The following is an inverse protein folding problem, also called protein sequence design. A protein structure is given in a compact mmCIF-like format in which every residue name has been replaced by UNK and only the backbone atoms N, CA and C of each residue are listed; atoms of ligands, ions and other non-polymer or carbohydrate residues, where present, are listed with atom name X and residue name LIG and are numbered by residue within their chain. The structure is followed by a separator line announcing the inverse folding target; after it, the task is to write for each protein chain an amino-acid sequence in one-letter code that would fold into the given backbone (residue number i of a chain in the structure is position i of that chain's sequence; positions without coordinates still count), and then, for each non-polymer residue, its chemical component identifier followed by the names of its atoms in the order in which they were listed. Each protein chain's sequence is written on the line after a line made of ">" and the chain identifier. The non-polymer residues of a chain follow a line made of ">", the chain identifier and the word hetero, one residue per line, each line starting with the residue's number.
data_IF_101462136958
#
_entry.id   IF_101462136958
#
_cell.length_a   1.000
_cell.length_b   1.000
_cell.length_c   1.000
_cell.angle_alpha   90.00
_cell.angle_beta   90.00
_cell.angle_gamma   90.00
#
_symmetry.space_group_name_H-M   'P 1'
#
loop_
_entity.id
_entity.type
_entity.pdbx_description
1 polymer ?
#
# COMPACT_ATOMS: atom_id res chain seq x y z
N UNK A 2 -18.78 4.53 -6.41
CA UNK A 2 -19.16 3.85 -7.64
C UNK A 2 -18.20 2.72 -7.95
N UNK A 3 -18.63 1.49 -7.71
CA UNK A 3 -17.75 0.33 -7.85
C UNK A 3 -17.38 0.04 -9.30
N UNK A 4 -16.14 -0.41 -9.50
CA UNK A 4 -15.66 -0.91 -10.78
C UNK A 4 -15.07 -2.30 -10.59
N UNK A 5 -15.41 -3.20 -11.50
CA UNK A 5 -14.81 -4.52 -11.51
C UNK A 5 -14.85 -5.15 -12.88
N UNK A 6 -13.72 -5.68 -13.35
CA UNK A 6 -13.69 -6.41 -14.60
C UNK A 6 -12.70 -7.57 -14.49
N UNK A 7 -13.04 -8.69 -15.12
CA UNK A 7 -12.13 -9.82 -15.25
C UNK A 7 -11.51 -9.77 -16.64
N UNK A 8 -10.18 -9.62 -16.68
CA UNK A 8 -9.47 -9.50 -17.94
C UNK A 8 -8.99 -10.88 -18.36
N UNK A 9 -9.74 -11.49 -19.28
CA UNK A 9 -9.32 -12.75 -19.87
C UNK A 9 -8.02 -12.51 -20.65
N UNK A 10 -7.17 -13.53 -20.78
CA UNK A 10 -5.87 -13.29 -21.42
C UNK A 10 -5.94 -12.84 -22.87
N UNK A 11 -7.01 -13.17 -23.60
CA UNK A 11 -7.07 -12.78 -25.00
C UNK A 11 -7.87 -11.51 -25.21
N UNK A 12 -8.01 -10.67 -24.20
CA UNK A 12 -8.94 -9.55 -24.28
C UNK A 12 -8.31 -8.24 -23.85
N UNK A 13 -8.43 -7.22 -24.71
CA UNK A 13 -8.02 -5.88 -24.37
C UNK A 13 -9.27 -5.11 -23.95
N UNK A 14 -9.27 -4.61 -22.72
CA UNK A 14 -10.45 -3.99 -22.12
C UNK A 14 -10.27 -2.48 -22.08
N UNK A 15 -11.26 -1.76 -22.56
CA UNK A 15 -11.39 -0.32 -22.39
C UNK A 15 -12.46 -0.06 -21.33
N UNK A 16 -12.09 0.51 -20.18
CA UNK A 16 -13.06 0.63 -19.08
C UNK A 16 -14.24 1.53 -19.48
N UNK A 17 -15.44 1.07 -19.15
CA UNK A 17 -16.65 1.82 -19.48
C UNK A 17 -16.63 3.20 -18.83
N UNK A 18 -17.09 4.20 -19.59
CA UNK A 18 -17.07 5.59 -19.15
C UNK A 18 -18.43 5.90 -18.57
N UNK A 19 -18.51 5.89 -17.23
CA UNK A 19 -19.70 6.33 -16.52
C UNK A 19 -19.69 7.85 -16.46
N UNK A 20 -20.64 8.50 -17.15
CA UNK A 20 -20.63 9.95 -17.17
C UNK A 20 -20.95 10.50 -15.78
N UNK A 21 -20.53 11.74 -15.57
CA UNK A 21 -20.51 12.31 -14.23
C UNK A 21 -19.13 12.16 -13.64
N UNK A 22 -18.62 10.93 -13.60
CA UNK A 22 -17.25 10.69 -13.22
C UNK A 22 -16.33 10.88 -14.42
N UNK A 23 -15.09 11.28 -14.13
CA UNK A 23 -14.09 11.56 -15.13
C UNK A 23 -12.87 10.66 -15.07
N UNK A 24 -12.48 10.21 -13.87
CA UNK A 24 -11.31 9.37 -13.67
C UNK A 24 -11.78 8.05 -13.04
N UNK A 25 -10.93 7.04 -13.17
CA UNK A 25 -11.19 5.72 -12.60
C UNK A 25 -9.95 5.31 -11.81
N UNK A 26 -10.17 4.74 -10.62
CA UNK A 26 -9.08 4.36 -9.73
C UNK A 26 -9.02 2.85 -9.62
N UNK A 27 -7.84 2.30 -9.91
CA UNK A 27 -7.64 0.87 -9.78
C UNK A 27 -7.15 0.57 -8.37
N UNK A 28 -7.83 -0.36 -7.71
CA UNK A 28 -7.53 -0.69 -6.33
C UNK A 28 -6.96 -2.08 -6.15
N UNK A 29 -7.23 -3.01 -7.07
CA UNK A 29 -6.74 -4.37 -6.88
C UNK A 29 -6.64 -5.10 -8.21
N UNK A 30 -5.64 -5.97 -8.29
CA UNK A 30 -5.55 -7.01 -9.30
C UNK A 30 -5.40 -8.32 -8.56
N UNK A 31 -6.17 -9.32 -8.97
CA UNK A 31 -6.21 -10.57 -8.21
C UNK A 31 -6.56 -11.71 -9.14
N UNK A 32 -5.90 -12.85 -8.92
CA UNK A 32 -6.14 -14.04 -9.72
C UNK A 32 -7.40 -14.74 -9.23
N UNK A 33 -7.79 -15.81 -9.93
CA UNK A 33 -9.01 -16.54 -9.61
C UNK A 33 -8.75 -18.01 -9.94
N UNK A 34 -8.47 -18.80 -8.88
CA UNK A 34 -8.09 -20.20 -8.95
C UNK A 34 -7.33 -20.51 -10.24
N UNK A 35 -6.17 -19.89 -10.46
CA UNK A 35 -5.51 -20.00 -11.76
C UNK A 35 -4.99 -21.40 -12.02
N UNK A 36 -4.94 -21.76 -13.30
CA UNK A 36 -4.51 -23.09 -13.72
C UNK A 36 -3.08 -23.13 -14.25
N UNK A 37 -2.67 -22.11 -15.00
CA UNK A 37 -1.32 -22.07 -15.57
C UNK A 37 -0.34 -21.46 -14.58
N UNK A 38 0.87 -22.00 -14.56
CA UNK A 38 1.84 -21.72 -13.50
C UNK A 38 2.83 -20.62 -13.83
N UNK A 39 2.80 -20.05 -15.03
CA UNK A 39 3.74 -18.98 -15.33
C UNK A 39 3.27 -17.64 -14.78
N UNK A 40 4.16 -16.65 -14.87
CA UNK A 40 3.79 -15.32 -14.41
C UNK A 40 2.91 -14.63 -15.44
N UNK A 41 2.15 -13.65 -14.97
CA UNK A 41 1.28 -12.86 -15.84
C UNK A 41 1.36 -11.40 -15.40
N UNK A 42 1.47 -10.50 -16.38
CA UNK A 42 1.60 -9.07 -16.15
C UNK A 42 0.29 -8.39 -16.50
N UNK A 43 -0.07 -7.36 -15.74
CA UNK A 43 -1.19 -6.49 -16.09
C UNK A 43 -0.62 -5.24 -16.72
N UNK A 44 -1.17 -4.86 -17.86
CA UNK A 44 -0.58 -3.84 -18.71
C UNK A 44 -1.63 -2.79 -19.06
N UNK A 45 -1.18 -1.56 -19.22
CA UNK A 45 -1.99 -0.46 -19.71
C UNK A 45 -1.35 0.07 -20.98
N UNK A 46 -2.18 0.40 -21.97
CA UNK A 46 -1.70 0.83 -23.28
C UNK A 46 -1.96 2.33 -23.46
N UNK A 47 -0.96 3.02 -24.00
CA UNK A 47 -1.00 4.42 -24.42
C UNK A 47 -0.73 5.37 -23.25
N UNK A 49 1.74 6.87 -26.61
CA UNK A 49 1.82 5.56 -27.24
C UNK A 49 2.86 4.65 -26.59
N UNK A 50 2.36 3.69 -25.81
CA UNK A 50 3.19 2.68 -25.19
C UNK A 50 2.31 1.68 -24.47
N UNK A 51 2.94 0.58 -24.05
CA UNK A 51 2.24 -0.50 -23.36
C UNK A 51 3.06 -0.82 -22.12
N UNK A 52 2.56 -0.43 -20.96
CA UNK A 52 3.34 -0.42 -19.73
C UNK A 52 2.78 -1.40 -18.70
N UNK A 53 3.70 -2.10 -18.02
CA UNK A 53 3.36 -3.07 -16.99
C UNK A 53 3.03 -2.35 -15.67
N UNK A 54 1.85 -2.62 -15.12
CA UNK A 54 1.53 -2.05 -13.81
C UNK A 54 1.78 -3.04 -12.67
N UNK A 55 1.73 -4.34 -12.95
CA UNK A 55 1.97 -5.31 -11.88
C UNK A 55 2.20 -6.71 -12.46
N UNK A 56 2.71 -7.60 -11.60
CA UNK A 56 3.06 -8.97 -11.97
C UNK A 56 2.48 -9.96 -10.97
N UNK A 57 1.76 -10.96 -11.48
CA UNK A 57 1.12 -11.99 -10.66
C UNK A 57 1.53 -13.38 -11.10
N UNK A 58 1.66 -14.29 -10.11
CA UNK A 58 2.06 -15.69 -10.41
C UNK A 58 1.27 -16.65 -9.50
N UNK A 59 0.94 -17.84 -9.99
CA UNK A 59 0.07 -18.80 -9.26
C UNK A 59 0.48 -19.03 -7.80
N UNK A 60 1.63 -19.65 -7.56
CA UNK A 60 1.95 -20.05 -6.16
C UNK A 60 2.66 -18.94 -5.39
N UNK A 61 3.41 -18.08 -6.08
CA UNK A 61 4.20 -17.09 -5.34
C UNK A 61 3.35 -15.89 -4.90
N UNK A 62 2.57 -15.30 -5.81
CA UNK A 62 1.92 -14.01 -5.51
C UNK A 62 0.64 -13.90 -6.32
N UNK A 63 -0.51 -14.13 -5.67
CA UNK A 63 -1.78 -14.19 -6.37
C UNK A 63 -2.51 -12.86 -6.46
N UNK A 64 -2.23 -11.91 -5.58
CA UNK A 64 -2.85 -10.61 -5.67
C UNK A 64 -1.88 -9.52 -5.22
N UNK A 65 -2.22 -8.28 -5.56
CA UNK A 65 -1.46 -7.13 -5.12
C UNK A 65 -2.41 -5.95 -5.10
N UNK A 66 -2.27 -5.05 -4.12
CA UNK A 66 -3.04 -3.81 -4.18
C UNK A 66 -2.54 -2.91 -5.30
N UNK A 67 -3.43 -2.02 -5.74
CA UNK A 67 -3.10 -1.07 -6.78
C UNK A 67 -3.53 0.33 -6.34
N UNK A 68 -2.91 1.33 -6.95
CA UNK A 68 -3.26 2.73 -6.74
C UNK A 68 -3.00 3.47 -8.05
N UNK A 69 -3.80 3.18 -9.07
CA UNK A 69 -3.61 3.71 -10.41
C UNK A 69 -4.79 4.58 -10.79
N UNK A 70 -4.53 5.81 -11.21
CA UNK A 70 -5.54 6.68 -11.76
C UNK A 70 -5.47 6.66 -13.29
N UNK A 71 -6.62 6.50 -13.93
CA UNK A 71 -6.73 6.52 -15.37
C UNK A 71 -7.79 7.54 -15.76
N UNK A 72 -7.44 8.46 -16.64
CA UNK A 72 -8.42 9.41 -17.13
C UNK A 72 -9.27 8.73 -18.18
N UNK A 73 -10.59 8.80 -17.99
CA UNK A 73 -11.51 8.20 -18.96
C UNK A 73 -11.50 8.99 -20.26
N UNK A 74 -11.07 10.25 -20.22
CA UNK A 74 -10.97 11.03 -21.43
C UNK A 74 -9.94 10.45 -22.39
N UNK A 75 -8.88 9.83 -21.88
CA UNK A 75 -7.83 9.25 -22.70
C UNK A 75 -8.16 7.90 -23.31
N UNK A 76 -9.32 7.31 -22.99
CA UNK A 76 -9.71 5.99 -23.50
C UNK A 76 -8.55 4.99 -23.50
N UNK A 77 -7.89 4.87 -22.36
CA UNK A 77 -6.79 3.92 -22.16
C UNK A 77 -7.32 2.48 -22.20
N UNK A 78 -6.41 1.54 -22.48
CA UNK A 78 -6.71 0.13 -22.65
C UNK A 78 -5.93 -0.70 -21.63
N UNK A 79 -6.53 -1.78 -21.15
CA UNK A 79 -5.92 -2.68 -20.17
C UNK A 79 -5.88 -4.09 -20.76
N UNK A 80 -4.75 -4.78 -20.58
CA UNK A 80 -4.62 -6.15 -21.02
C UNK A 80 -3.60 -6.87 -20.15
N UNK A 81 -3.70 -8.19 -20.11
CA UNK A 81 -2.67 -9.06 -19.54
C UNK A 81 -1.83 -9.69 -20.65
N UNK A 82 -0.56 -9.95 -20.35
CA UNK A 82 0.35 -10.60 -21.28
C UNK A 82 1.19 -11.60 -20.50
N UNK A 83 1.12 -12.87 -20.89
CA UNK A 83 1.89 -13.89 -20.21
C UNK A 83 1.14 -15.21 -20.17
N UNK A 84 1.13 -15.85 -19.01
CA UNK A 84 0.37 -17.09 -18.84
C UNK A 84 -1.11 -16.83 -19.09
N UNK A 85 -1.82 -17.88 -19.50
CA UNK A 85 -3.22 -17.78 -19.89
C UNK A 85 -4.10 -17.87 -18.65
N UNK A 86 -4.20 -16.74 -17.94
CA UNK A 86 -4.98 -16.66 -16.71
C UNK A 86 -5.77 -15.36 -16.70
N UNK A 87 -6.94 -15.41 -16.08
CA UNK A 87 -7.77 -14.22 -15.96
C UNK A 87 -7.38 -13.45 -14.70
N UNK A 88 -7.55 -12.14 -14.75
CA UNK A 88 -7.17 -11.25 -13.65
C UNK A 88 -8.36 -10.35 -13.35
N UNK A 89 -8.72 -10.25 -12.09
CA UNK A 89 -9.88 -9.49 -11.66
C UNK A 89 -9.44 -8.09 -11.23
N UNK A 90 -9.76 -7.09 -12.05
CA UNK A 90 -9.49 -5.70 -11.69
C UNK A 90 -10.69 -5.17 -10.92
N UNK A 91 -10.41 -4.46 -9.83
CA UNK A 91 -11.45 -3.95 -8.95
C UNK A 91 -11.03 -2.56 -8.49
N UNK A 92 -11.97 -1.63 -8.48
CA UNK A 92 -11.69 -0.29 -8.01
C UNK A 92 -12.95 0.52 -7.78
N UNK A 93 -12.96 1.76 -8.24
CA UNK A 93 -14.11 2.63 -8.11
C UNK A 93 -13.91 3.85 -8.99
N UNK A 94 -15.03 4.49 -9.31
CA UNK A 94 -15.02 5.70 -10.13
C UNK A 94 -14.83 6.92 -9.25
N UNK A 95 -14.41 8.02 -9.89
CA UNK A 95 -14.08 9.23 -9.16
C UNK A 95 -14.22 10.40 -10.11
N UNK A 96 -14.51 11.57 -9.55
CA UNK A 96 -14.69 12.81 -10.31
C UNK A 96 -13.44 13.67 -10.16
N UNK A 97 -13.13 14.43 -11.21
CA UNK A 97 -11.96 15.30 -11.27
C UNK A 97 -10.68 14.64 -10.80
N UNK B 2 -3.73 13.47 -17.96
CA UNK B 2 -2.50 13.27 -18.72
C UNK B 2 -1.72 12.06 -18.18
N UNK B 3 -1.78 10.97 -18.94
CA UNK B 3 -1.10 9.73 -18.56
C UNK B 3 0.41 9.90 -18.77
N UNK B 4 1.18 9.28 -17.89
CA UNK B 4 2.63 9.22 -18.04
C UNK B 4 3.09 7.77 -18.01
N UNK B 5 3.98 7.42 -18.93
CA UNK B 5 4.58 6.10 -18.95
C UNK B 5 5.93 6.09 -19.64
N UNK B 6 6.92 5.48 -18.99
CA UNK B 6 8.25 5.32 -19.56
C UNK B 6 8.81 3.95 -19.21
N UNK B 7 9.56 3.39 -20.15
CA UNK B 7 10.35 2.19 -19.91
C UNK B 7 11.76 2.67 -19.63
N UNK B 8 12.25 2.46 -18.41
CA UNK B 8 13.56 2.96 -18.02
C UNK B 8 14.55 1.84 -18.29
N UNK B 9 15.20 1.90 -19.45
CA UNK B 9 16.25 0.97 -19.79
C UNK B 9 17.41 1.13 -18.81
N UNK B 10 18.13 0.05 -18.53
CA UNK B 10 19.26 0.15 -17.59
C UNK B 10 20.35 1.04 -18.15
N UNK B 11 20.94 1.83 -17.25
CA UNK B 11 22.04 2.74 -17.57
C UNK B 11 21.66 3.80 -18.60
N UNK B 12 20.38 4.14 -18.69
CA UNK B 12 19.95 5.26 -19.51
C UNK B 12 19.14 6.18 -18.59
N UNK B 13 19.52 7.45 -18.57
CA UNK B 13 18.95 8.42 -17.64
C UNK B 13 17.76 9.12 -18.25
N UNK B 14 16.64 9.07 -17.54
CA UNK B 14 15.38 9.63 -18.03
C UNK B 14 15.14 10.95 -17.32
N UNK B 15 15.00 12.01 -18.10
CA UNK B 15 14.41 13.25 -17.64
C UNK B 15 13.02 13.34 -18.28
N UNK B 16 11.95 13.27 -17.50
CA UNK B 16 10.62 13.08 -18.10
C UNK B 16 10.26 14.26 -18.99
N UNK B 17 9.69 13.96 -20.15
CA UNK B 17 9.31 15.02 -21.06
C UNK B 17 8.31 15.94 -20.35
N UNK B 18 8.52 17.24 -20.53
CA UNK B 18 7.80 18.28 -19.81
C UNK B 18 6.65 18.79 -20.68
N UNK B 19 5.42 18.47 -20.28
CA UNK B 19 4.24 18.99 -20.94
C UNK B 19 4.04 20.45 -20.56
N UNK B 20 3.79 21.29 -21.56
CA UNK B 20 3.44 22.68 -21.29
C UNK B 20 2.17 22.75 -20.47
N UNK B 21 2.20 23.59 -19.44
CA UNK B 21 1.07 23.70 -18.53
C UNK B 21 1.29 22.93 -17.24
N UNK B 22 1.80 21.71 -17.34
CA UNK B 22 2.03 20.86 -16.17
C UNK B 22 3.41 21.13 -15.58
N UNK B 23 3.45 21.23 -14.25
CA UNK B 23 4.68 21.58 -13.54
C UNK B 23 5.29 20.40 -12.80
N UNK B 24 4.48 19.47 -12.30
CA UNK B 24 4.95 18.34 -11.53
C UNK B 24 4.52 17.05 -12.22
N UNK B 25 5.22 15.97 -11.88
CA UNK B 25 4.93 14.64 -12.39
C UNK B 25 4.90 13.68 -11.21
N UNK B 26 3.91 12.79 -11.18
CA UNK B 26 3.73 11.87 -10.07
C UNK B 26 3.94 10.44 -10.53
N UNK B 27 4.84 9.72 -9.85
CA UNK B 27 5.10 8.32 -10.14
C UNK B 27 4.19 7.45 -9.31
N UNK B 28 3.49 6.51 -9.95
CA UNK B 28 2.52 5.68 -9.25
C UNK B 28 2.88 4.21 -9.17
N UNK B 29 3.65 3.68 -10.12
CA UNK B 29 3.99 2.26 -10.06
C UNK B 29 5.27 1.99 -10.84
N UNK B 30 6.06 1.04 -10.35
CA UNK B 30 7.23 0.51 -11.05
C UNK B 30 7.12 -1.01 -11.14
N UNK B 31 7.46 -1.56 -12.30
CA UNK B 31 7.26 -2.99 -12.55
C UNK B 31 8.28 -3.49 -13.56
N UNK B 32 8.78 -4.70 -13.34
CA UNK B 32 9.73 -5.36 -14.23
C UNK B 32 9.01 -5.97 -15.42
N UNK B 33 9.80 -6.52 -16.35
CA UNK B 33 9.27 -7.09 -17.59
C UNK B 33 10.14 -8.26 -18.01
N UNK B 34 9.64 -9.49 -17.79
CA UNK B 34 10.33 -10.74 -18.06
C UNK B 34 11.84 -10.60 -17.92
N UNK B 35 12.33 -10.23 -16.74
CA UNK B 35 13.75 -9.89 -16.61
C UNK B 35 14.65 -11.10 -16.78
N UNK B 36 15.87 -10.83 -17.27
CA UNK B 36 16.82 -11.90 -17.54
C UNK B 36 17.90 -12.05 -16.48
N UNK B 37 18.43 -10.95 -15.95
CA UNK B 37 19.44 -11.02 -14.91
C UNK B 37 18.75 -11.11 -13.55
N UNK B 38 19.32 -11.92 -12.67
CA UNK B 38 18.63 -12.30 -11.45
C UNK B 38 18.98 -11.43 -10.25
N UNK B 39 19.83 -10.43 -10.43
CA UNK B 39 20.17 -9.55 -9.34
C UNK B 39 19.12 -8.49 -9.07
N UNK B 40 19.33 -7.74 -7.99
CA UNK B 40 18.43 -6.66 -7.61
C UNK B 40 18.69 -5.42 -8.47
N UNK B 41 17.68 -4.55 -8.53
CA UNK B 41 17.77 -3.29 -9.26
C UNK B 41 17.07 -2.19 -8.47
N UNK B 42 17.69 -1.01 -8.40
CA UNK B 42 17.15 0.17 -7.72
C UNK B 42 16.68 1.18 -8.74
N UNK B 43 15.58 1.87 -8.42
CA UNK B 43 15.16 3.05 -9.17
C UNK B 43 15.53 4.29 -8.38
N UNK B 44 16.12 5.27 -9.04
CA UNK B 44 16.74 6.40 -8.37
C UNK B 44 16.25 7.71 -8.98
N UNK B 45 16.15 8.74 -8.14
CA UNK B 45 15.85 10.10 -8.57
C UNK B 45 16.96 11.02 -8.09
N UNK B 46 17.34 11.97 -8.95
CA UNK B 46 18.45 12.86 -8.63
C UNK B 46 17.95 14.28 -8.36
N UNK B 49 20.37 17.79 -6.15
CA UNK B 49 20.81 17.89 -4.77
C UNK B 49 21.46 16.58 -4.31
N UNK B 50 20.90 15.47 -4.76
CA UNK B 50 21.39 14.15 -4.39
C UNK B 50 20.58 13.11 -5.13
N UNK B 51 21.00 11.86 -4.98
CA UNK B 51 20.46 10.77 -5.78
C UNK B 51 19.95 9.68 -4.85
N UNK B 52 18.63 9.56 -4.78
CA UNK B 52 17.97 8.77 -3.76
C UNK B 52 17.26 7.58 -4.39
N UNK B 53 17.35 6.44 -3.71
CA UNK B 53 16.69 5.22 -4.16
C UNK B 53 15.22 5.33 -3.83
N UNK B 54 14.36 5.26 -4.86
CA UNK B 54 12.92 5.31 -4.64
C UNK B 54 12.28 3.92 -4.55
N UNK B 55 12.95 2.87 -5.04
CA UNK B 55 12.43 1.52 -4.86
C UNK B 55 13.50 0.51 -5.23
N UNK B 56 13.25 -0.74 -4.83
CA UNK B 56 14.15 -1.85 -5.09
C UNK B 56 13.33 -3.01 -5.64
N UNK B 57 13.71 -3.49 -6.83
CA UNK B 57 13.01 -4.56 -7.53
C UNK B 57 13.96 -5.71 -7.85
N UNK B 58 13.43 -6.94 -7.84
CA UNK B 58 14.27 -8.10 -8.14
C UNK B 58 13.52 -9.23 -8.82
N UNK B 59 14.14 -9.85 -9.81
CA UNK B 59 13.51 -10.97 -10.56
C UNK B 59 12.92 -12.04 -9.63
N UNK B 60 11.70 -12.49 -9.93
CA UNK B 60 11.06 -13.61 -9.18
C UNK B 60 11.25 -13.45 -7.67
N UNK B 61 11.29 -12.22 -7.16
CA UNK B 61 11.39 -11.99 -5.69
C UNK B 61 10.43 -10.85 -5.38
N UNK B 62 10.54 -9.75 -6.14
CA UNK B 62 9.66 -8.61 -5.99
C UNK B 62 9.76 -7.85 -7.31
N UNK B 63 8.81 -8.10 -8.21
CA UNK B 63 8.88 -7.62 -9.57
C UNK B 63 8.20 -6.27 -9.76
N UNK B 64 7.34 -5.86 -8.83
CA UNK B 64 6.62 -4.60 -8.94
C UNK B 64 6.46 -3.97 -7.56
N UNK B 65 6.17 -2.67 -7.56
CA UNK B 65 5.89 -1.94 -6.32
C UNK B 65 5.07 -0.69 -6.61
N UNK B 66 4.14 -0.31 -5.75
CA UNK B 66 3.50 1.01 -5.87
C UNK B 66 4.48 2.11 -5.50
N UNK B 67 4.21 3.31 -6.02
CA UNK B 67 5.01 4.49 -5.73
C UNK B 67 4.12 5.67 -5.39
N UNK B 68 4.69 6.65 -4.70
CA UNK B 68 4.03 7.93 -4.43
C UNK B 68 5.10 9.02 -4.39
N UNK B 69 5.69 9.31 -5.55
CA UNK B 69 6.77 10.27 -5.66
C UNK B 69 6.31 11.42 -6.54
N UNK B 70 6.40 12.64 -6.04
CA UNK B 70 6.20 13.84 -6.83
C UNK B 70 7.55 14.41 -7.21
N UNK B 71 7.71 14.76 -8.48
CA UNK B 71 8.95 15.29 -9.01
C UNK B 71 8.66 16.60 -9.72
N UNK B 72 9.41 17.65 -9.38
CA UNK B 72 9.26 18.92 -10.06
C UNK B 72 9.90 18.87 -11.43
N UNK B 73 9.13 19.22 -12.47
CA UNK B 73 9.64 19.17 -13.83
C UNK B 73 10.58 20.32 -14.16
N UNK B 74 10.36 21.49 -13.57
CA UNK B 74 11.26 22.62 -13.84
C UNK B 74 12.64 22.39 -13.24
N UNK B 75 12.73 21.62 -12.16
CA UNK B 75 14.02 21.32 -11.55
C UNK B 75 14.82 20.32 -12.37
N UNK B 76 14.30 19.91 -13.53
CA UNK B 76 14.91 18.92 -14.42
C UNK B 76 15.51 17.75 -13.64
N UNK B 77 14.67 17.15 -12.78
CA UNK B 77 15.07 15.98 -12.03
C UNK B 77 15.29 14.81 -12.98
N UNK B 78 16.05 13.83 -12.51
CA UNK B 78 16.50 12.70 -13.33
C UNK B 78 16.08 11.40 -12.69
N UNK B 79 15.74 10.41 -13.52
CA UNK B 79 15.37 9.08 -13.09
C UNK B 79 16.31 8.09 -13.75
N UNK B 80 16.81 7.12 -12.98
CA UNK B 80 17.63 6.07 -13.56
C UNK B 80 17.48 4.81 -12.72
N UNK B 81 17.69 3.67 -13.37
CA UNK B 81 17.79 2.41 -12.66
C UNK B 81 19.26 2.00 -12.55
N UNK B 82 19.60 1.39 -11.42
CA UNK B 82 21.00 1.02 -11.16
C UNK B 82 21.06 -0.33 -10.45
N UNK B 83 21.45 -1.37 -11.19
CA UNK B 83 21.56 -2.71 -10.64
C UNK B 83 21.73 -3.71 -11.75
N UNK B 84 21.01 -4.83 -11.66
CA UNK B 84 21.04 -5.81 -12.72
C UNK B 84 20.53 -5.16 -14.01
N UNK B 85 20.92 -5.73 -15.15
CA UNK B 85 20.60 -5.15 -16.46
C UNK B 85 19.19 -5.56 -16.85
N UNK B 86 18.22 -4.84 -16.27
CA UNK B 86 16.80 -5.09 -16.51
C UNK B 86 16.08 -3.76 -16.68
N UNK B 87 15.04 -3.76 -17.52
CA UNK B 87 14.25 -2.56 -17.76
C UNK B 87 13.13 -2.45 -16.73
N UNK B 88 12.72 -1.21 -16.46
CA UNK B 88 11.74 -0.93 -15.42
C UNK B 88 10.66 -0.03 -16.01
N UNK B 89 9.40 -0.39 -15.77
CA UNK B 89 8.23 0.34 -16.28
C UNK B 89 7.70 1.29 -15.22
N UNK B 90 7.93 2.58 -15.44
CA UNK B 90 7.37 3.63 -14.61
C UNK B 90 6.04 4.07 -15.18
N UNK B 91 5.06 4.30 -14.31
CA UNK B 91 3.72 4.71 -14.74
C UNK B 91 3.22 5.74 -13.73
N UNK B 92 2.62 6.81 -14.23
CA UNK B 92 2.08 7.85 -13.38
C UNK B 92 1.18 8.85 -14.10
N UNK B 93 1.36 10.14 -13.84
CA UNK B 93 0.54 11.15 -14.48
C UNK B 93 1.17 12.52 -14.29
N UNK B 94 0.81 13.44 -15.18
CA UNK B 94 1.25 14.82 -15.07
C UNK B 94 0.26 15.59 -14.21
N UNK B 95 0.73 16.69 -13.62
CA UNK B 95 -0.10 17.38 -12.65
C UNK B 95 0.34 18.83 -12.52
N UNK B 96 -0.61 19.70 -12.14
CA UNK B 96 -0.32 21.10 -11.86
C UNK B 96 -0.33 21.30 -10.35
N UNK B 97 0.59 22.13 -9.88
CA UNK B 97 0.76 22.44 -8.45
C UNK B 97 0.62 21.25 -7.51
N UNK C 2 -1.24 17.15 13.32
CA UNK C 2 -1.20 16.60 14.67
C UNK C 2 -0.79 15.13 14.66
N UNK C 3 0.44 14.88 15.08
CA UNK C 3 0.99 13.54 15.07
C UNK C 3 0.36 12.69 16.18
N UNK C 4 0.15 11.41 15.89
CA UNK C 4 -0.29 10.45 16.89
C UNK C 4 0.66 9.27 16.93
N UNK C 5 1.02 8.86 18.15
CA UNK C 5 1.82 7.67 18.35
C UNK C 5 1.63 7.08 19.74
N UNK C 6 1.40 5.78 19.80
CA UNK C 6 1.35 5.06 21.07
C UNK C 6 2.01 3.71 20.91
N UNK C 7 2.69 3.26 21.96
CA UNK C 7 3.27 1.93 22.02
C UNK C 7 2.29 1.05 22.78
N UNK C 8 1.72 0.06 22.10
CA UNK C 8 0.67 -0.79 22.67
C UNK C 8 1.34 -2.00 23.30
N UNK C 9 1.57 -1.93 24.61
CA UNK C 9 2.06 -3.09 25.33
C UNK C 9 1.03 -4.21 25.33
N UNK C 10 1.46 -5.47 25.31
CA UNK C 10 0.49 -6.57 25.40
C UNK C 10 -0.18 -6.57 26.76
N UNK C 11 -1.47 -6.87 26.77
CA UNK C 11 -2.31 -6.85 27.98
C UNK C 11 -2.38 -5.46 28.60
N UNK C 12 -2.22 -4.43 27.77
CA UNK C 12 -2.60 -3.07 28.08
C UNK C 12 -3.55 -2.67 26.96
N UNK C 13 -4.78 -2.31 27.33
CA UNK C 13 -5.79 -1.92 26.36
C UNK C 13 -5.81 -0.40 26.32
N UNK C 14 -5.60 0.15 25.13
CA UNK C 14 -5.45 1.59 24.97
C UNK C 14 -6.75 2.14 24.39
N UNK C 15 -7.31 3.13 25.07
CA UNK C 15 -8.36 3.97 24.53
C UNK C 15 -7.72 5.30 24.15
N UNK C 16 -7.64 5.65 22.87
CA UNK C 16 -6.77 6.77 22.47
C UNK C 16 -7.19 8.09 23.09
N UNK C 17 -6.21 8.78 23.69
CA UNK C 17 -6.44 10.07 24.29
C UNK C 17 -6.88 11.08 23.23
N UNK C 18 -7.82 11.94 23.59
CA UNK C 18 -8.42 12.89 22.66
C UNK C 18 -7.73 14.24 22.83
N UNK C 19 -6.76 14.52 21.95
CA UNK C 19 -6.22 15.86 21.80
C UNK C 19 -7.16 16.63 20.89
N UNK C 20 -7.57 17.82 21.36
CA UNK C 20 -8.48 18.72 20.59
C UNK C 20 -9.83 18.01 20.37
N UNK C 22 -9.74 16.67 18.55
CA UNK C 22 -9.97 16.00 17.23
C UNK C 22 -10.96 14.88 17.53
N UNK C 23 -12.09 14.85 16.80
CA UNK C 23 -13.14 13.83 17.08
C UNK C 23 -12.64 12.47 16.59
N UNK C 24 -11.87 12.43 15.50
CA UNK C 24 -11.44 11.12 14.95
C UNK C 24 -9.93 10.89 15.04
N UNK C 25 -9.46 9.66 14.79
CA UNK C 25 -8.00 9.37 14.77
C UNK C 25 -7.77 8.51 13.51
N UNK C 26 -6.63 8.66 12.86
CA UNK C 26 -6.34 7.82 11.70
C UNK C 26 -5.05 7.06 11.92
N UNK C 27 -5.09 5.74 11.78
CA UNK C 27 -3.92 4.88 11.93
C UNK C 27 -3.25 4.70 10.57
N UNK C 28 -1.94 4.98 10.52
CA UNK C 28 -1.18 4.91 9.29
C UNK C 28 -0.13 3.82 9.26
N UNK C 29 0.37 3.37 10.42
CA UNK C 29 1.46 2.41 10.45
C UNK C 29 1.41 1.62 11.74
N UNK C 30 1.74 0.33 11.65
CA UNK C 30 1.98 -0.53 12.80
C UNK C 30 3.33 -1.21 12.64
N UNK C 31 4.11 -1.25 13.71
CA UNK C 31 5.46 -1.77 13.62
C UNK C 31 5.90 -2.34 14.97
N UNK C 32 6.58 -3.49 14.92
CA UNK C 32 7.10 -4.13 16.12
C UNK C 32 8.41 -3.46 16.52
N UNK C 33 8.99 -3.89 17.64
CA UNK C 33 10.18 -3.22 18.17
C UNK C 33 11.08 -4.28 18.81
N UNK C 34 12.15 -4.65 18.08
CA UNK C 34 13.11 -5.70 18.43
C UNK C 34 12.46 -6.78 19.28
N UNK C 35 11.42 -7.45 18.77
CA UNK C 35 10.61 -8.34 19.62
C UNK C 35 11.35 -9.62 19.99
N UNK C 36 10.93 -10.18 21.13
CA UNK C 36 11.48 -11.41 21.67
C UNK C 36 10.63 -12.63 21.36
N UNK C 37 9.31 -12.49 21.42
CA UNK C 37 8.46 -13.65 21.21
C UNK C 37 8.20 -13.86 19.72
N UNK C 38 8.28 -15.13 19.30
CA UNK C 38 8.38 -15.53 17.91
C UNK C 38 7.06 -16.00 17.32
N UNK C 39 5.93 -15.49 17.83
CA UNK C 39 4.65 -15.86 17.30
C UNK C 39 3.94 -14.67 16.66
N UNK C 40 2.79 -14.98 16.06
CA UNK C 40 2.04 -13.89 15.46
C UNK C 40 1.36 -13.08 16.54
N UNK C 41 1.07 -11.83 16.21
CA UNK C 41 0.37 -10.94 17.12
C UNK C 41 -0.63 -10.14 16.30
N UNK C 42 -1.84 -10.02 16.82
CA UNK C 42 -2.90 -9.31 16.15
C UNK C 42 -3.13 -7.98 16.86
N UNK C 43 -3.41 -6.94 16.08
CA UNK C 43 -3.85 -5.66 16.62
C UNK C 43 -5.36 -5.59 16.43
N UNK C 44 -6.07 -5.24 17.49
CA UNK C 44 -7.51 -5.37 17.53
C UNK C 44 -8.15 -4.08 18.00
N UNK C 45 -9.32 -3.81 17.47
CA UNK C 45 -10.17 -2.70 17.92
C UNK C 45 -11.50 -3.29 18.38
N UNK C 46 -12.02 -2.75 19.47
CA UNK C 46 -13.20 -3.31 20.14
C UNK C 46 -14.38 -2.36 19.93
N UNK C 47 -15.25 -2.72 18.99
CA UNK C 47 -16.46 -1.96 18.69
C UNK C 47 -17.42 -2.81 17.88
N UNK C 49 -21.40 -4.44 20.08
CA UNK C 49 -20.05 -4.24 19.59
C UNK C 49 -19.41 -5.49 18.95
N UNK C 50 -18.11 -5.58 19.13
CA UNK C 50 -17.30 -6.70 18.67
C UNK C 50 -15.85 -6.31 18.71
N UNK C 51 -14.99 -7.29 18.48
CA UNK C 51 -13.54 -7.09 18.56
C UNK C 51 -12.90 -7.64 17.31
N UNK C 52 -12.40 -6.76 16.45
CA UNK C 52 -11.97 -7.11 15.09
C UNK C 52 -10.47 -6.93 14.90
N UNK C 53 -9.88 -7.87 14.18
CA UNK C 53 -8.45 -7.83 13.83
C UNK C 53 -8.22 -6.84 12.70
N UNK C 54 -7.34 -5.86 12.93
CA UNK C 54 -6.97 -4.93 11.86
C UNK C 54 -5.66 -5.30 11.17
N UNK C 55 -4.76 -6.03 11.84
CA UNK C 55 -3.53 -6.44 11.17
C UNK C 55 -2.85 -7.55 11.97
N UNK C 56 -1.92 -8.23 11.30
CA UNK C 56 -1.21 -9.37 11.85
C UNK C 56 0.29 -9.21 11.62
N UNK C 57 1.07 -9.31 12.69
CA UNK C 57 2.52 -9.25 12.62
C UNK C 57 3.04 -10.52 13.27
N UNK C 58 4.15 -11.06 12.74
CA UNK C 58 4.66 -12.33 13.25
C UNK C 58 6.18 -12.28 13.30
N UNK C 59 6.68 -11.31 14.07
CA UNK C 59 8.10 -11.09 14.28
C UNK C 59 8.79 -10.99 12.92
N UNK C 60 9.86 -11.75 12.67
CA UNK C 60 10.78 -11.52 11.56
C UNK C 60 10.13 -11.64 10.19
N UNK C 61 9.10 -12.47 10.04
CA UNK C 61 8.53 -12.64 8.69
C UNK C 61 7.85 -11.35 8.26
N UNK C 62 7.10 -10.71 9.17
CA UNK C 62 6.34 -9.51 8.83
C UNK C 62 6.32 -8.64 10.09
N UNK C 63 7.25 -7.68 10.16
CA UNK C 63 7.41 -6.85 11.35
C UNK C 63 6.63 -5.55 11.29
N UNK C 64 6.24 -5.11 10.10
CA UNK C 64 5.48 -3.87 9.96
C UNK C 64 4.44 -4.01 8.85
N UNK C 65 3.46 -3.11 8.88
CA UNK C 65 2.43 -3.02 7.84
C UNK C 65 1.83 -1.64 7.85
N UNK C 66 1.50 -1.08 6.68
CA UNK C 66 0.71 0.15 6.65
C UNK C 66 -0.73 -0.10 7.10
N UNK C 67 -1.37 0.98 7.55
CA UNK C 67 -2.76 0.92 7.97
C UNK C 67 -3.55 2.05 7.35
N UNK C 68 -4.87 1.87 7.31
CA UNK C 68 -5.82 2.90 6.92
C UNK C 68 -7.10 2.68 7.74
N UNK C 69 -7.01 2.93 9.04
CA UNK C 69 -8.11 2.69 9.97
C UNK C 69 -8.50 4.04 10.57
N UNK C 70 -9.77 4.38 10.47
CA UNK C 70 -10.33 5.53 11.17
C UNK C 70 -11.07 5.05 12.41
N UNK C 71 -10.82 5.73 13.53
CA UNK C 71 -11.44 5.39 14.80
C UNK C 71 -12.11 6.64 15.37
N UNK C 72 -13.38 6.52 15.73
CA UNK C 72 -14.09 7.60 16.38
C UNK C 72 -13.71 7.59 17.87
N UNK C 73 -13.22 8.72 18.38
CA UNK C 73 -12.79 8.76 19.77
C UNK C 73 -13.96 8.88 20.75
N UNK C 74 -15.04 9.56 20.36
CA UNK C 74 -16.19 9.64 21.25
C UNK C 74 -16.86 8.27 21.45
N UNK C 75 -16.73 7.38 20.48
CA UNK C 75 -17.27 6.02 20.54
C UNK C 75 -16.49 5.12 21.49
N UNK C 76 -15.52 5.72 22.20
CA UNK C 76 -14.64 5.01 23.11
C UNK C 76 -14.13 3.71 22.48
N UNK C 77 -13.53 3.83 21.30
CA UNK C 77 -12.91 2.67 20.68
C UNK C 77 -11.72 2.23 21.52
N UNK C 78 -11.40 0.96 21.44
CA UNK C 78 -10.35 0.37 22.26
C UNK C 78 -9.37 -0.37 21.36
N UNK C 79 -8.09 -0.33 21.72
CA UNK C 79 -7.02 -0.98 20.97
C UNK C 79 -6.33 -1.99 21.87
N UNK C 80 -6.10 -3.19 21.37
CA UNK C 80 -5.39 -4.21 22.12
C UNK C 80 -4.69 -5.17 21.17
N UNK C 81 -3.65 -5.82 21.70
CA UNK C 81 -2.93 -6.92 21.06
C UNK C 81 -3.39 -8.24 21.66
N UNK C 82 -3.27 -9.31 20.88
CA UNK C 82 -3.75 -10.60 21.35
C UNK C 82 -2.80 -11.77 21.11
N UNK C 83 -1.93 -11.67 20.11
CA UNK C 83 -1.08 -12.83 19.83
C UNK C 83 0.13 -12.91 20.73
N UNK C 84 1.32 -13.02 20.16
CA UNK C 84 2.53 -13.14 20.94
C UNK C 84 2.72 -11.91 21.82
N UNK C 85 3.45 -12.09 22.92
CA UNK C 85 3.62 -11.04 23.91
C UNK C 85 4.70 -10.07 23.43
N UNK C 86 4.32 -9.17 22.54
CA UNK C 86 5.22 -8.18 21.95
C UNK C 86 4.52 -6.83 21.90
N UNK C 87 5.31 -5.77 21.99
CA UNK C 87 4.76 -4.42 21.90
C UNK C 87 4.66 -4.02 20.44
N UNK C 88 3.69 -3.14 20.16
CA UNK C 88 3.38 -2.72 18.79
C UNK C 88 3.35 -1.20 18.78
N UNK C 89 4.05 -0.60 17.83
CA UNK C 89 4.13 0.86 17.72
C UNK C 89 3.09 1.34 16.71
N UNK C 90 2.05 1.99 17.23
CA UNK C 90 1.01 2.62 16.42
C UNK C 90 1.43 4.06 16.11
N UNK C 91 1.24 4.45 14.86
CA UNK C 91 1.62 5.79 14.39
C UNK C 91 0.56 6.25 13.39
N UNK C 92 0.16 7.51 13.49
CA UNK C 92 -0.84 8.07 12.60
C UNK C 92 -0.94 9.57 12.72
N UNK C 93 -2.16 10.08 12.83
CA UNK C 93 -2.39 11.51 12.97
C UNK C 93 -3.83 11.73 13.41
N UNK C 94 -4.07 12.90 14.00
CA UNK C 94 -5.40 13.26 14.44
C UNK C 94 -6.16 13.91 13.28
N UNK C 95 -7.49 13.90 13.39
CA UNK C 95 -8.35 14.38 12.32
C UNK C 95 -9.72 14.71 12.91
N UNK C 96 -10.44 15.64 12.27
CA UNK C 96 -11.79 15.98 12.70
C UNK C 96 -12.81 15.37 11.75
N UNK C 97 -13.87 14.81 12.35
CA UNK C 97 -15.06 14.25 11.66
C UNK C 97 -14.88 13.58 10.30
N UNK D 2 7.42 20.04 -4.53
CA UNK D 2 8.67 20.19 -3.78
C UNK D 2 9.14 18.83 -3.26
N UNK D 3 10.17 18.31 -3.90
CA UNK D 3 10.70 16.99 -3.56
C UNK D 3 11.44 17.03 -2.22
N UNK D 4 11.33 15.93 -1.47
CA UNK D 4 12.11 15.76 -0.26
C UNK D 4 12.89 14.46 -0.32
N UNK D 5 14.17 14.53 0.01
CA UNK D 5 15.00 13.34 0.12
C UNK D 5 16.22 13.54 0.98
N UNK D 6 16.46 12.65 1.93
CA UNK D 6 17.67 12.67 2.73
C UNK D 6 18.12 11.22 2.95
N UNK D 7 19.43 11.01 2.97
CA UNK D 7 20.01 9.72 3.29
C UNK D 7 20.41 9.73 4.75
N UNK D 8 19.80 8.85 5.53
CA UNK D 8 19.99 8.82 6.98
C UNK D 8 21.10 7.85 7.29
N UNK D 9 22.30 8.38 7.53
CA UNK D 9 23.40 7.56 8.03
C UNK D 9 22.99 6.96 9.38
N UNK D 10 23.54 5.80 9.75
CA UNK D 10 23.09 5.16 11.00
C UNK D 10 23.31 6.03 12.23
N UNK D 11 24.49 6.60 12.38
CA UNK D 11 24.84 7.46 13.52
C UNK D 11 24.44 8.92 13.31
N UNK D 12 23.37 9.15 12.53
CA UNK D 12 22.86 10.49 12.29
C UNK D 12 21.36 10.64 12.58
N UNK D 13 21.02 11.65 13.38
CA UNK D 13 19.65 12.04 13.67
C UNK D 13 19.26 13.24 12.81
N UNK D 14 18.17 13.11 12.05
CA UNK D 14 17.76 14.13 11.07
C UNK D 14 16.58 14.92 11.61
N UNK D 15 16.71 16.24 11.62
CA UNK D 15 15.60 17.17 11.80
C UNK D 15 15.33 17.82 10.44
N UNK D 16 14.17 17.58 9.83
CA UNK D 16 13.98 18.00 8.44
C UNK D 16 14.01 19.51 8.28
N UNK D 18 13.15 23.14 7.22
CA UNK D 18 11.82 23.76 7.13
C UNK D 18 11.88 24.67 5.92
N UNK D 19 11.41 24.16 4.79
CA UNK D 19 11.23 24.97 3.58
C UNK D 19 9.91 25.73 3.64
N UNK D 22 6.34 25.67 3.33
CA UNK D 22 5.57 24.47 3.61
C UNK D 22 5.54 24.16 5.10
N UNK D 23 4.49 23.47 5.54
CA UNK D 23 4.26 23.25 6.97
C UNK D 23 4.36 21.80 7.39
N UNK D 24 3.91 20.87 6.55
CA UNK D 24 3.94 19.46 6.86
C UNK D 24 4.78 18.76 5.81
N UNK D 25 5.26 17.56 6.17
CA UNK D 25 6.09 16.76 5.27
C UNK D 25 5.54 15.34 5.27
N UNK D 26 5.47 14.76 4.07
CA UNK D 26 4.90 13.43 3.86
C UNK D 26 6.00 12.48 3.44
N UNK D 27 6.13 11.38 4.19
CA UNK D 27 7.12 10.35 3.87
C UNK D 27 6.51 9.34 2.93
N UNK D 28 7.21 9.05 1.85
CA UNK D 28 6.71 8.13 0.85
C UNK D 28 7.48 6.83 0.78
N UNK D 29 8.77 6.83 1.13
CA UNK D 29 9.53 5.58 1.13
C UNK D 29 10.77 5.67 1.99
N UNK D 30 11.14 4.52 2.54
CA UNK D 30 12.43 4.28 3.16
C UNK D 30 13.02 3.08 2.43
N UNK D 31 14.30 3.17 2.07
CA UNK D 31 14.92 2.17 1.22
C UNK D 31 16.41 2.10 1.51
N UNK D 32 16.93 0.88 1.52
CA UNK D 32 18.34 0.66 1.75
C UNK D 32 19.13 0.93 0.47
N UNK D 33 20.44 0.86 0.57
CA UNK D 33 21.33 1.17 -0.56
C UNK D 33 22.55 0.26 -0.45
N UNK D 34 22.57 -0.78 -1.28
CA UNK D 34 23.58 -1.84 -1.29
C UNK D 34 24.13 -2.06 0.11
N UNK D 35 23.28 -2.43 1.08
CA UNK D 35 23.74 -2.47 2.47
C UNK D 35 24.73 -3.59 2.67
N UNK D 36 25.61 -3.42 3.66
CA UNK D 36 26.63 -4.41 3.95
C UNK D 36 26.31 -5.23 5.20
N UNK D 37 25.75 -4.61 6.23
CA UNK D 37 25.41 -5.30 7.47
C UNK D 37 24.04 -5.96 7.35
N UNK D 38 23.92 -7.14 7.98
CA UNK D 38 22.86 -8.09 7.67
C UNK D 38 21.64 -8.03 8.60
N UNK D 39 21.79 -7.53 9.82
CA UNK D 39 20.69 -7.44 10.76
C UNK D 39 19.56 -6.50 10.34
N UNK D 40 18.52 -6.44 11.18
CA UNK D 40 17.41 -5.53 10.93
C UNK D 40 17.80 -4.10 11.28
N UNK D 41 17.09 -3.14 10.69
CA UNK D 41 17.25 -1.73 11.00
C UNK D 41 15.87 -1.08 11.00
N UNK D 42 15.62 -0.23 12.00
CA UNK D 42 14.33 0.43 12.17
C UNK D 42 14.46 1.90 11.79
N UNK D 43 13.41 2.44 11.20
CA UNK D 43 13.28 3.88 10.96
C UNK D 43 12.33 4.44 12.02
N UNK D 44 12.73 5.55 12.65
CA UNK D 44 12.07 6.04 13.85
C UNK D 44 11.70 7.52 13.71
N UNK D 45 10.60 7.91 14.37
CA UNK D 45 10.17 9.29 14.51
C UNK D 45 10.10 9.65 15.99
N UNK D 46 10.58 10.85 16.31
CA UNK D 46 10.52 11.35 17.71
C UNK D 46 9.63 12.60 17.75
N UNK D 47 8.35 12.43 18.12
CA UNK D 47 7.42 13.60 18.26
C UNK D 47 6.40 13.28 19.34
N UNK D 49 7.75 13.35 21.27
CA UNK D 49 7.36 13.33 22.70
C UNK D 49 7.60 11.89 23.13
N UNK D 50 8.10 11.10 22.18
CA UNK D 50 8.39 9.68 22.34
C UNK D 50 9.01 9.23 21.04
N UNK D 51 9.47 7.99 20.99
CA UNK D 51 10.24 7.54 19.84
C UNK D 51 9.59 6.29 19.24
N UNK D 52 9.00 6.46 18.06
CA UNK D 52 8.14 5.44 17.47
C UNK D 52 8.78 4.89 16.20
N UNK D 53 8.71 3.58 16.05
CA UNK D 53 9.22 2.88 14.86
C UNK D 53 8.23 3.01 13.70
N UNK D 54 8.71 3.48 12.55
CA UNK D 54 7.80 3.53 11.40
C UNK D 54 7.89 2.27 10.54
N UNK D 55 9.05 1.64 10.48
CA UNK D 55 9.19 0.47 9.63
C UNK D 55 10.48 -0.24 9.98
N UNK D 56 10.61 -1.45 9.44
CA UNK D 56 11.73 -2.34 9.70
C UNK D 56 12.33 -2.80 8.39
N UNK D 57 13.64 -2.62 8.23
CA UNK D 57 14.33 -3.02 7.02
C UNK D 57 15.45 -3.98 7.38
N UNK D 58 15.67 -4.95 6.51
CA UNK D 58 16.68 -5.98 6.74
C UNK D 58 17.20 -6.48 5.39
N UNK D 59 18.52 -6.39 5.19
CA UNK D 59 19.14 -6.90 3.97
C UNK D 59 18.53 -8.22 3.51
N UNK D 60 18.17 -8.28 2.22
CA UNK D 60 17.58 -9.51 1.60
C UNK D 60 16.11 -9.69 2.03
N UNK D 61 15.82 -9.59 3.32
CA UNK D 61 14.42 -9.87 3.80
C UNK D 61 13.46 -8.79 3.28
N UNK D 62 13.81 -7.50 3.42
CA UNK D 62 12.91 -6.41 3.06
C UNK D 62 13.78 -5.15 2.96
N UNK D 63 14.15 -4.76 1.73
CA UNK D 63 15.08 -3.66 1.58
C UNK D 63 14.41 -2.29 1.50
N UNK D 64 13.13 -2.24 1.14
CA UNK D 64 12.39 -0.98 1.16
C UNK D 64 10.94 -1.26 1.52
N UNK D 65 10.22 -0.19 1.84
CA UNK D 65 8.79 -0.23 2.10
C UNK D 65 8.24 1.13 1.73
N UNK D 66 7.06 1.19 1.11
CA UNK D 66 6.41 2.49 0.93
C UNK D 66 5.93 3.01 2.27
N UNK D 67 5.75 4.32 2.35
CA UNK D 67 5.30 4.96 3.56
C UNK D 67 4.15 5.91 3.27
N UNK D 68 3.36 6.21 4.29
CA UNK D 68 2.31 7.22 4.22
C UNK D 68 2.22 7.88 5.60
N UNK D 69 3.28 8.59 5.97
CA UNK D 69 3.43 9.21 7.29
C UNK D 69 3.54 10.71 7.11
N UNK D 70 2.70 11.46 7.83
CA UNK D 70 2.75 12.92 7.87
C UNK D 70 3.44 13.42 9.13
N UNK D 71 4.36 14.38 8.97
CA UNK D 71 5.08 14.98 10.08
C UNK D 71 4.99 16.50 10.01
N UNK D 72 4.60 17.13 11.11
CA UNK D 72 4.57 18.58 11.20
C UNK D 72 5.99 19.11 11.43
N UNK D 73 6.42 20.08 10.60
CA UNK D 73 7.77 20.62 10.73
C UNK D 73 7.92 21.55 11.92
N UNK D 75 6.65 21.10 14.75
CA UNK D 75 6.73 20.15 15.86
C UNK D 75 8.16 19.61 16.09
N UNK D 76 9.14 20.20 15.41
CA UNK D 76 10.57 19.83 15.46
C UNK D 76 10.76 18.32 15.58
N UNK D 77 10.11 17.59 14.66
CA UNK D 77 10.26 16.15 14.63
C UNK D 77 11.68 15.76 14.22
N UNK D 78 12.09 14.56 14.64
CA UNK D 78 13.42 14.04 14.39
C UNK D 78 13.30 12.65 13.77
N UNK D 79 14.24 12.32 12.89
CA UNK D 79 14.29 11.02 12.24
C UNK D 79 15.63 10.38 12.56
N UNK D 80 15.60 9.10 12.91
CA UNK D 80 16.81 8.33 13.19
C UNK D 80 16.58 6.88 12.82
N UNK D 81 17.68 6.19 12.51
CA UNK D 81 17.66 4.75 12.33
C UNK D 81 18.24 4.05 13.55
N UNK D 82 17.77 2.83 13.79
CA UNK D 82 18.22 2.01 14.91
C UNK D 82 18.42 0.59 14.41
N UNK D 83 19.58 0.01 14.71
CA UNK D 83 19.84 -1.33 14.23
C UNK D 83 21.17 -1.49 13.49
N UNK D 84 21.09 -2.12 12.32
CA UNK D 84 22.25 -2.39 11.50
C UNK D 84 22.96 -1.09 11.12
N UNK D 85 24.26 -1.21 10.86
CA UNK D 85 25.07 -0.05 10.47
C UNK D 85 24.90 0.11 8.97
N UNK D 86 23.74 0.64 8.60
CA UNK D 86 23.36 0.83 7.21
C UNK D 86 22.67 2.16 7.05
N UNK D 87 22.86 2.76 5.88
CA UNK D 87 22.22 4.03 5.56
C UNK D 87 20.85 3.77 4.96
N UNK D 88 19.95 4.73 5.16
CA UNK D 88 18.54 4.58 4.75
C UNK D 88 18.14 5.82 3.96
N UNK D 89 17.50 5.61 2.81
CA UNK D 89 17.07 6.70 1.94
C UNK D 89 15.61 7.03 2.23
N UNK D 90 15.38 8.17 2.89
CA UNK D 90 14.03 8.69 3.11
C UNK D 90 13.65 9.58 1.94
N UNK D 91 12.45 9.41 1.41
CA UNK D 91 11.97 10.14 0.24
C UNK D 91 10.49 10.45 0.41
N UNK D 92 10.10 11.67 0.05
CA UNK D 92 8.70 12.08 0.11
C UNK D 92 8.43 13.37 -0.63
N UNK D 93 7.70 14.28 0.01
CA UNK D 93 7.40 15.58 -0.57
C UNK D 93 6.84 16.50 0.51
N UNK D 94 6.98 17.81 0.27
CA UNK D 94 6.50 18.83 1.19
C UNK D 94 5.03 19.15 0.91
N UNK D 95 4.37 19.76 1.90
CA UNK D 95 2.95 20.01 1.75
C UNK D 95 2.55 21.13 2.71
N UNK D 96 1.50 21.87 2.32
CA UNK D 96 0.93 22.92 3.15
C UNK D 96 -0.37 22.40 3.73
N UNK D 97 -0.63 22.80 4.97
CA UNK D 97 -1.81 22.36 5.72
C UNK D 97 -2.07 20.85 5.62
N UNK E 2 -16.92 6.73 11.43
CA UNK E 2 -17.82 5.64 11.81
C UNK E 2 -17.20 4.29 11.48
N UNK E 3 -16.75 3.59 12.51
CA UNK E 3 -16.05 2.33 12.30
C UNK E 3 -16.99 1.23 11.81
N UNK E 4 -16.47 0.37 10.93
CA UNK E 4 -17.18 -0.82 10.46
C UNK E 4 -16.31 -2.05 10.65
N UNK E 5 -16.93 -3.13 11.10
CA UNK E 5 -16.27 -4.43 11.22
C UNK E 5 -17.24 -5.60 11.16
N UNK E 6 -16.91 -6.61 10.35
CA UNK E 6 -17.68 -7.85 10.29
C UNK E 6 -16.74 -9.04 10.15
N UNK E 7 -17.11 -10.15 10.78
CA UNK E 7 -16.42 -11.42 10.62
C UNK E 7 -17.23 -12.26 9.64
N UNK E 8 -16.63 -12.54 8.48
CA UNK E 8 -17.31 -13.25 7.40
C UNK E 8 -16.98 -14.73 7.55
N UNK E 9 -17.87 -15.48 8.19
CA UNK E 9 -17.72 -16.92 8.28
C UNK E 9 -17.86 -17.58 6.90
N UNK E 10 -17.16 -18.69 6.67
CA UNK E 10 -17.27 -19.39 5.39
C UNK E 10 -18.68 -19.95 5.21
N UNK E 11 -19.23 -19.75 4.01
CA UNK E 11 -20.60 -20.13 3.66
C UNK E 11 -21.64 -19.27 4.37
N UNK E 12 -21.27 -18.04 4.73
CA UNK E 12 -22.23 -17.03 5.13
C UNK E 12 -21.97 -15.86 4.19
N UNK E 13 -22.99 -15.46 3.45
CA UNK E 13 -22.86 -14.36 2.51
C UNK E 13 -23.45 -13.12 3.16
N UNK E 14 -22.64 -12.09 3.32
CA UNK E 14 -22.99 -10.90 4.10
C UNK E 14 -23.28 -9.74 3.18
N UNK E 15 -24.42 -9.09 3.41
CA UNK E 15 -24.71 -7.77 2.84
C UNK E 15 -24.51 -6.75 3.96
N UNK E 16 -23.61 -5.80 3.81
CA UNK E 16 -23.18 -4.98 4.96
C UNK E 16 -24.30 -4.16 5.59
N UNK E 17 -24.29 -4.13 6.92
CA UNK E 17 -25.28 -3.38 7.70
C UNK E 17 -25.28 -1.91 7.32
N UNK E 18 -26.48 -1.34 7.27
CA UNK E 18 -26.68 0.04 6.82
C UNK E 18 -26.79 0.93 8.05
N UNK E 19 -25.71 1.61 8.41
CA UNK E 19 -25.79 2.68 9.38
C UNK E 19 -26.27 3.95 8.67
N UNK E 20 -27.14 4.70 9.34
CA UNK E 20 -27.87 5.81 8.70
C UNK E 20 -26.98 6.77 7.93
N UNK E 23 -24.37 5.45 4.06
CA UNK E 23 -24.88 5.16 2.73
C UNK E 23 -23.81 4.45 1.90
N UNK E 24 -22.55 4.80 2.11
CA UNK E 24 -21.44 4.19 1.40
C UNK E 24 -20.51 3.56 2.44
N UNK E 25 -19.77 2.53 2.03
CA UNK E 25 -18.86 1.83 2.92
C UNK E 25 -17.53 1.60 2.22
N UNK E 26 -16.44 1.83 2.96
CA UNK E 26 -15.08 1.65 2.45
C UNK E 26 -14.43 0.50 3.18
N UNK E 27 -13.91 -0.45 2.42
CA UNK E 27 -13.21 -1.59 3.01
C UNK E 27 -11.75 -1.24 3.17
N UNK E 28 -11.23 -1.42 4.39
CA UNK E 28 -9.86 -1.03 4.70
C UNK E 28 -8.94 -2.21 4.98
N UNK E 29 -9.48 -3.35 5.40
CA UNK E 29 -8.63 -4.47 5.72
C UNK E 29 -9.41 -5.77 5.60
N UNK E 30 -8.71 -6.81 5.17
CA UNK E 30 -9.17 -8.18 5.27
C UNK E 30 -8.08 -8.94 6.01
N UNK E 31 -8.46 -9.73 7.01
CA UNK E 31 -7.46 -10.33 7.88
C UNK E 31 -7.95 -11.65 8.46
N UNK E 32 -7.06 -12.63 8.51
CA UNK E 32 -7.37 -13.93 9.09
C UNK E 32 -7.25 -13.87 10.62
N UNK E 33 -7.62 -14.96 11.27
CA UNK E 33 -7.65 -15.02 12.73
C UNK E 33 -7.32 -16.44 13.16
N UNK E 34 -6.09 -16.64 13.67
CA UNK E 34 -5.54 -17.95 14.06
C UNK E 34 -6.11 -19.07 13.19
N UNK E 35 -5.91 -19.03 11.88
CA UNK E 35 -6.60 -19.98 11.00
C UNK E 35 -6.04 -21.38 11.18
N UNK E 36 -6.92 -22.36 11.03
CA UNK E 36 -6.58 -23.77 11.20
C UNK E 36 -6.47 -24.54 9.90
N UNK E 37 -7.35 -24.28 8.93
CA UNK E 37 -7.34 -24.99 7.66
C UNK E 37 -6.38 -24.34 6.67
N UNK E 39 -4.66 -23.67 2.82
CA UNK E 39 -5.12 -23.38 1.48
C UNK E 39 -5.52 -21.92 1.32
N UNK E 40 -5.78 -21.55 0.07
CA UNK E 40 -6.17 -20.18 -0.22
C UNK E 40 -7.63 -19.93 0.11
N UNK E 41 -7.94 -18.65 0.37
CA UNK E 41 -9.31 -18.17 0.55
C UNK E 41 -9.39 -16.81 -0.12
N UNK E 42 -10.45 -16.60 -0.89
CA UNK E 42 -10.65 -15.36 -1.62
C UNK E 42 -11.77 -14.56 -0.96
N UNK E 43 -11.63 -13.25 -0.95
CA UNK E 43 -12.72 -12.36 -0.55
C UNK E 43 -13.32 -11.78 -1.82
N UNK E 44 -14.65 -11.83 -1.92
CA UNK E 44 -15.36 -11.55 -3.16
C UNK E 44 -16.47 -10.55 -2.91
N UNK E 45 -16.75 -9.73 -3.91
CA UNK E 45 -17.93 -8.87 -3.92
C UNK E 45 -18.75 -9.21 -5.15
N UNK E 46 -20.07 -9.29 -4.98
CA UNK E 46 -20.97 -9.67 -6.06
C UNK E 46 -21.85 -8.48 -6.42
N UNK E 47 -21.23 -7.49 -7.06
CA UNK E 47 -21.92 -6.30 -7.55
C UNK E 47 -22.65 -6.58 -8.85
N UNK E 49 -24.38 -9.01 -10.47
CA UNK E 49 -24.20 -8.60 -11.85
C UNK E 49 -22.95 -9.29 -12.36
N UNK E 50 -21.99 -9.39 -11.44
CA UNK E 50 -20.71 -10.06 -11.64
C UNK E 50 -20.05 -10.17 -10.28
N UNK E 51 -19.04 -11.04 -10.23
CA UNK E 51 -18.45 -11.43 -8.96
C UNK E 51 -16.93 -11.33 -9.04
N UNK E 52 -16.35 -10.39 -8.30
CA UNK E 52 -14.95 -10.04 -8.47
C UNK E 52 -14.15 -10.35 -7.22
N UNK E 53 -12.95 -10.90 -7.41
CA UNK E 53 -12.04 -11.20 -6.32
C UNK E 53 -11.38 -9.91 -5.89
N UNK E 54 -11.54 -9.52 -4.61
CA UNK E 54 -10.86 -8.32 -4.13
C UNK E 54 -9.53 -8.61 -3.44
N UNK E 55 -9.33 -9.83 -2.92
CA UNK E 55 -8.06 -10.18 -2.29
C UNK E 55 -7.99 -11.69 -2.06
N UNK E 56 -6.78 -12.16 -1.78
CA UNK E 56 -6.50 -13.58 -1.57
C UNK E 56 -5.67 -13.75 -0.31
N UNK E 57 -6.14 -14.61 0.61
CA UNK E 57 -5.48 -14.87 1.88
C UNK E 57 -5.20 -16.35 2.06
N UNK E 58 -4.13 -16.65 2.79
CA UNK E 58 -3.79 -18.05 3.08
C UNK E 58 -3.19 -18.10 4.48
N UNK E 59 -3.16 -19.31 5.04
CA UNK E 59 -2.71 -19.52 6.42
C UNK E 59 -1.30 -19.00 6.66
N UNK E 60 -0.31 -19.58 6.00
CA UNK E 60 1.07 -19.25 6.30
C UNK E 60 1.68 -18.18 5.40
N UNK E 61 1.25 -18.03 4.14
CA UNK E 61 1.90 -17.04 3.29
C UNK E 61 1.46 -15.62 3.64
N UNK E 62 0.16 -15.38 3.75
CA UNK E 62 -0.34 -14.00 3.86
C UNK E 62 -1.67 -13.98 4.61
N UNK E 63 -1.64 -13.59 5.88
CA UNK E 63 -2.82 -13.62 6.71
C UNK E 63 -3.65 -12.34 6.66
N UNK E 64 -3.07 -11.21 6.26
CA UNK E 64 -3.83 -9.99 6.12
C UNK E 64 -3.32 -9.18 4.94
N UNK E 65 -4.14 -8.23 4.49
CA UNK E 65 -3.75 -7.29 3.44
C UNK E 65 -4.60 -6.04 3.60
N UNK E 66 -4.07 -4.86 3.33
CA UNK E 66 -4.92 -3.67 3.28
C UNK E 66 -5.84 -3.72 2.07
N UNK E 67 -6.94 -2.99 2.17
CA UNK E 67 -7.90 -2.87 1.06
C UNK E 67 -8.23 -1.40 0.85
N UNK E 68 -8.75 -1.10 -0.34
CA UNK E 68 -9.24 0.24 -0.70
C UNK E 68 -10.43 0.08 -1.64
N UNK E 69 -11.55 -0.40 -1.10
CA UNK E 69 -12.74 -0.72 -1.87
C UNK E 69 -13.90 0.15 -1.40
N UNK E 70 -14.56 0.82 -2.35
CA UNK E 70 -15.79 1.55 -2.09
C UNK E 70 -16.98 0.71 -2.53
N UNK E 71 -18.00 0.59 -1.66
CA UNK E 71 -19.21 -0.16 -1.94
C UNK E 71 -20.45 0.65 -1.60
N UNK E 72 -21.41 0.68 -2.53
CA UNK E 72 -22.71 1.29 -2.30
C UNK E 72 -23.60 0.34 -1.50
N UNK E 73 -24.17 0.82 -0.40
CA UNK E 73 -25.06 -0.02 0.39
C UNK E 73 -26.43 -0.19 -0.28
N UNK E 74 -26.91 0.83 -0.97
CA UNK E 74 -28.20 0.75 -1.65
C UNK E 74 -28.18 -0.24 -2.81
N UNK E 75 -27.02 -0.44 -3.44
CA UNK E 75 -26.87 -1.34 -4.58
C UNK E 75 -26.91 -2.80 -4.18
N UNK E 76 -27.18 -3.07 -2.90
CA UNK E 76 -27.20 -4.41 -2.33
C UNK E 76 -26.01 -5.25 -2.80
N UNK E 77 -24.82 -4.67 -2.68
CA UNK E 77 -23.61 -5.42 -2.99
C UNK E 77 -23.48 -6.54 -1.96
N UNK E 78 -22.79 -7.61 -2.35
CA UNK E 78 -22.75 -8.80 -1.52
C UNK E 78 -21.30 -9.17 -1.27
N UNK E 79 -21.00 -9.70 -0.08
CA UNK E 79 -19.65 -10.14 0.25
C UNK E 79 -19.69 -11.62 0.63
N UNK E 80 -18.72 -12.38 0.11
CA UNK E 80 -18.60 -13.78 0.45
C UNK E 80 -17.13 -14.18 0.34
N UNK E 81 -16.77 -15.23 1.08
CA UNK E 81 -15.48 -15.88 0.93
C UNK E 81 -15.64 -17.17 0.12
N UNK E 82 -14.60 -17.51 -0.63
CA UNK E 82 -14.59 -18.73 -1.43
C UNK E 82 -13.22 -19.39 -1.34
N UNK E 83 -13.21 -20.70 -1.13
CA UNK E 83 -11.99 -21.47 -0.98
C UNK E 83 -11.94 -22.16 0.36
N UNK E 84 -10.77 -22.09 1.02
CA UNK E 84 -10.62 -22.72 2.33
C UNK E 84 -11.57 -22.09 3.34
N UNK E 85 -12.02 -22.90 4.29
CA UNK E 85 -13.04 -22.50 5.26
C UNK E 85 -12.41 -21.93 6.53
N UNK E 86 -12.05 -20.65 6.46
CA UNK E 86 -11.49 -19.93 7.59
C UNK E 86 -12.16 -18.55 7.63
N UNK E 87 -12.31 -18.01 8.84
CA UNK E 87 -13.03 -16.76 8.97
C UNK E 87 -12.13 -15.57 8.67
N UNK E 88 -12.75 -14.50 8.17
CA UNK E 88 -12.05 -13.32 7.68
C UNK E 88 -12.66 -12.09 8.33
N UNK E 89 -11.82 -11.23 8.88
CA UNK E 89 -12.25 -10.02 9.57
C UNK E 89 -12.17 -8.85 8.60
N UNK E 90 -13.33 -8.35 8.18
CA UNK E 90 -13.40 -7.14 7.37
C UNK E 90 -13.48 -5.96 8.32
N UNK E 91 -12.69 -4.92 8.03
CA UNK E 91 -12.61 -3.74 8.88
C UNK E 91 -12.50 -2.51 7.98
N UNK E 92 -13.23 -1.47 8.33
CA UNK E 92 -13.20 -0.24 7.55
C UNK E 92 -13.86 0.93 8.23
N UNK E 93 -14.71 1.65 7.49
CA UNK E 93 -15.45 2.78 8.02
C UNK E 93 -16.56 3.16 7.05
N UNK E 94 -17.60 3.80 7.61
CA UNK E 94 -18.77 4.25 6.86
C UNK E 94 -18.55 5.64 6.28
N UNK E 95 -19.36 5.96 5.28
CA UNK E 95 -19.23 7.24 4.60
C UNK E 95 -20.57 7.57 3.95
N UNK E 96 -20.84 8.87 3.80
CA UNK E 96 -22.07 9.36 3.19
C UNK E 96 -21.81 9.87 1.78
N UNK E 97 -22.79 9.64 0.90
CA UNK E 97 -22.77 10.07 -0.51
C UNK E 97 -21.44 9.93 -1.24
#
# INVERSE_FOLDING_TARGET
>A
MAFYGKVVKPDETVVPEVKDGYSVIHLSRACLNNPEHEGKIYVQVEDGNGCYNICCLQKNVCEDTPLDIFLMLDNDVKIKTSGSSNEVHIVGYYEVSFGLEHHHHHH
>B
MAFYGKVVKPDETVVPEVKDGYSVIHLSRACLNNPEHEGKIYVQVEDGNGCYNICCLQKNVCEDTPLDIFLMLDNDVKIKTSGSSNEVHIVGYYEVSFGLEHHHHHH
>C
MAFYGKVVKPDETVVPEVKDGYSVIHLSRACLNNPEHEGKIYVQVEDGNGCYNICCLQKNVCEDTPLDIFLMLDNDVKIKTSGSSNEVHIVGYYEVSFGLEHHHHHH
>D
MAFYGKVVKPDETVVPEVKDGYSVIHLSRACLNNPEHEGKIYVQVEDGNGCYNICCLQKNVCEDTPLDIFLMLDNDVKIKTSGSSNEVHIVGYYEVSFGLEHHHHHH
>E
MAFYGKVVKPDETVVPEVKDGYSVIHLSRACLNNPEHEGKIYVQVEDGNGCYNICCLQKNVCEDTPLDIFLMLDNDVKIKTSGSSNEVHIVGYYEVSFGLEHHHHHH
#
